data_IF_179981241900
#
_entry.id   IF_179981241900
#
_cell.length_a   1.000
_cell.length_b   1.000
_cell.length_c   1.000
_cell.angle_alpha   90.00
_cell.angle_beta   90.00
_cell.angle_gamma   90.00
#
_symmetry.space_group_name_H-M   'P 1'
#
loop_
_entity.id
_entity.type
_entity.pdbx_description
1 polymer ?
#
# COMPACT_ATOMS: atom_id res chain seq x y z
N UNK A 1 29.39 35.94 36.98
CA UNK A 1 28.99 34.75 36.09
C UNK A 1 27.67 35.32 35.82
N UNK A 2 27.65 35.36 34.34
CA UNK A 2 26.81 36.02 33.12
C UNK A 2 26.11 34.50 32.79
N UNK A 3 24.90 34.73 33.42
CA UNK A 3 23.62 34.06 32.98
C UNK A 3 23.56 34.20 31.31
N UNK A 4 24.41 33.47 30.30
CA UNK A 4 23.94 33.53 29.17
C UNK A 4 22.47 33.24 29.09
N UNK A 5 21.40 34.06 29.00
CA UNK A 5 19.85 33.88 28.17
C UNK A 5 19.97 33.38 26.71
N UNK A 6 20.51 31.88 26.44
CA UNK A 6 20.42 31.20 25.39
C UNK A 6 18.77 31.82 24.50
N UNK A 7 19.08 32.82 23.46
CA UNK A 7 17.58 33.33 22.74
C UNK A 7 17.70 32.66 21.79
N UNK A 8 17.57 31.14 22.09
CA UNK A 8 17.15 30.77 20.45
C UNK A 8 15.88 30.90 20.11
N UNK A 9 16.31 31.57 18.52
CA UNK A 9 15.08 31.82 17.59
C UNK A 9 14.39 30.21 16.94
N UNK A 10 13.19 29.76 18.21
CA UNK A 10 12.61 28.42 17.98
C UNK A 10 12.21 28.94 16.39
N UNK A 11 13.19 28.03 15.51
CA UNK A 11 13.37 28.22 13.64
C UNK A 11 12.04 27.12 13.90
N UNK A 12 10.97 27.03 13.21
CA UNK A 12 10.03 26.25 12.56
C UNK A 12 10.35 26.16 11.05
N UNK A 13 10.54 24.83 10.65
CA UNK A 13 11.33 24.62 9.44
C UNK A 13 9.74 23.91 8.46
N UNK A 14 9.23 24.61 7.58
CA UNK A 14 8.25 23.29 6.52
C UNK A 14 8.98 23.32 5.88
N UNK A 15 9.38 22.21 5.55
CA UNK A 15 9.75 21.12 3.78
C UNK A 15 8.55 20.70 3.29
N UNK A 16 8.37 20.38 1.81
CA UNK A 16 7.35 19.99 1.28
C UNK A 16 8.30 19.73 0.44
N UNK A 17 7.88 18.00 0.62
CA UNK A 17 8.66 16.74 -0.44
C UNK A 17 7.13 15.96 -0.77
N UNK A 18 7.63 15.87 -2.18
CA UNK A 18 6.81 15.28 -3.11
C UNK A 18 7.03 14.08 -4.02
N UNK A 19 8.67 14.34 -3.84
CA UNK A 19 9.51 12.95 -4.15
C UNK A 19 8.88 11.82 -4.84
N UNK A 20 8.32 11.49 -3.93
CA UNK A 20 7.53 10.07 -4.14
C UNK A 20 6.17 10.46 -5.12
N UNK A 21 6.01 11.00 -5.63
CA UNK A 21 5.30 11.41 -7.43
C UNK A 21 5.97 11.02 -8.14
N UNK A 22 5.48 10.30 -8.85
CA UNK A 22 6.05 9.76 -10.33
C UNK A 22 5.36 10.18 -11.88
N UNK A 23 5.67 10.95 -12.64
CA UNK A 23 5.33 11.31 -13.64
C UNK A 23 3.87 12.88 -13.44
N UNK A 24 3.64 12.93 -14.39
CA UNK A 24 2.45 13.75 -14.39
C UNK A 24 1.11 12.93 -13.95
N UNK A 25 0.29 13.81 -13.50
CA UNK A 25 -0.87 13.27 -12.66
C UNK A 25 -1.81 13.37 -13.73
N UNK A 26 -3.14 12.49 -13.37
CA UNK A 26 -3.95 12.55 -14.44
C UNK A 26 -5.15 12.88 -13.25
N UNK A 27 -6.52 13.59 -14.20
CA UNK A 27 -7.39 14.13 -12.96
C UNK A 27 -8.18 13.46 -12.43
N UNK A 28 -8.01 11.90 -12.88
CA UNK A 28 -8.96 10.74 -12.11
C UNK A 28 -8.09 9.59 -11.11
N UNK A 29 -6.98 10.28 -11.08
CA UNK A 29 -6.06 9.40 -10.00
C UNK A 29 -6.27 9.56 -9.02
N UNK A 30 -6.85 10.69 -8.28
CA UNK A 30 -7.26 11.06 -6.86
C UNK A 30 -9.32 11.02 -6.63
N UNK A 31 -9.31 10.55 -5.42
CA UNK A 31 -10.75 10.71 -4.61
C UNK A 31 -10.88 11.57 -3.04
N UNK A 32 -11.88 12.75 -3.55
CA UNK A 32 -11.97 13.23 -1.92
C UNK A 32 -12.25 11.84 -0.88
N UNK A 33 -11.56 12.11 0.10
CA UNK A 33 -11.81 11.16 1.60
C UNK A 33 -11.93 12.26 2.52
N UNK A 34 -12.73 11.72 3.78
CA UNK A 34 -12.27 12.17 5.00
C UNK A 34 -11.30 11.65 5.78
N UNK A 35 -10.22 12.41 6.17
CA UNK A 35 -9.41 12.28 7.36
C UNK A 35 -9.48 11.91 9.00
N UNK A 36 -8.78 11.24 9.57
CA UNK A 36 -8.86 12.22 11.03
C UNK A 36 -7.58 12.22 11.44
N UNK A 37 -7.51 13.74 11.68
CA UNK A 37 -6.26 14.78 11.72
C UNK A 37 -5.36 13.76 12.76
N UNK A 38 -6.39 13.66 14.51
CA UNK A 38 -5.86 13.34 15.76
C UNK A 38 -5.09 11.72 15.43
N UNK A 39 -5.29 11.03 14.18
CA UNK A 39 -4.69 9.98 13.92
C UNK A 39 -3.02 10.08 13.95
N UNK A 40 -2.68 11.14 12.93
CA UNK A 40 -1.43 11.63 12.67
C UNK A 40 -0.89 12.56 13.44
N UNK A 41 -0.75 12.43 14.76
CA UNK A 41 -0.56 12.67 15.55
C UNK A 41 0.48 11.91 16.16
N UNK A 42 1.95 12.70 16.01
CA UNK A 42 3.08 12.09 16.54
C UNK A 42 4.43 13.14 16.58
N UNK A 43 5.39 12.77 16.95
CA UNK A 43 6.67 13.09 17.51
C UNK A 43 7.36 12.76 15.87
N UNK A 44 7.32 11.78 15.45
CA UNK A 44 7.22 11.28 14.21
C UNK A 44 8.03 12.54 13.13
N UNK A 45 8.58 12.81 12.74
CA UNK A 45 9.53 14.05 11.45
C UNK A 45 8.66 13.54 10.34
N UNK A 46 8.85 12.04 10.10
CA UNK A 46 8.10 11.23 8.99
C UNK A 46 6.47 11.67 8.81
N UNK A 47 5.75 11.94 9.59
CA UNK A 47 4.35 12.21 9.17
C UNK A 47 4.27 13.77 9.32
N UNK A 48 5.28 13.99 9.77
CA UNK A 48 4.91 15.83 9.92
C UNK A 48 5.86 16.77 9.75
N UNK A 49 5.83 18.05 9.55
CA UNK A 49 6.66 18.84 9.05
C UNK A 49 6.31 19.91 9.81
N UNK A 50 7.39 20.64 9.91
CA UNK A 50 6.48 22.62 10.41
C UNK A 50 6.49 22.51 11.84
N UNK A 51 7.67 21.23 12.48
CA UNK A 51 7.30 20.96 14.04
C UNK A 51 8.01 21.86 14.70
N UNK A 52 8.07 22.40 15.86
CA UNK A 52 8.87 23.09 16.98
C UNK A 52 8.02 23.58 18.28
N UNK A 53 8.77 24.10 18.72
CA UNK A 53 8.64 24.51 20.77
C UNK A 53 7.42 25.33 20.12
N UNK A 54 7.84 26.39 18.94
CA UNK A 54 6.67 27.57 18.73
C UNK A 54 5.97 27.45 17.98
N UNK A 55 6.02 26.10 17.26
CA UNK A 55 4.70 25.89 15.91
C UNK A 55 3.48 26.24 16.40
N UNK A 56 2.61 27.34 15.74
CA UNK A 56 1.18 27.12 16.00
C UNK A 56 0.47 27.01 14.81
N UNK A 57 1.23 26.04 14.12
CA UNK A 57 0.99 25.35 12.67
C UNK A 57 1.92 24.09 12.21
N UNK A 58 0.96 22.90 12.22
CA UNK A 58 2.08 22.07 11.79
C UNK A 58 1.44 21.79 10.56
N UNK A 59 2.26 20.65 9.99
CA UNK A 59 1.63 20.18 8.46
C UNK A 59 1.82 18.65 8.49
N UNK A 60 0.62 18.07 8.13
CA UNK A 60 0.48 16.37 7.95
C UNK A 60 1.10 16.78 6.30
N UNK A 61 2.27 15.15 6.18
CA UNK A 61 2.82 15.07 4.79
C UNK A 61 2.34 14.73 4.05
N UNK A 62 2.51 15.30 2.65
CA UNK A 62 1.55 14.13 1.12
C UNK A 62 2.33 12.99 1.45
N UNK A 63 2.00 12.12 0.83
CA UNK A 63 2.19 10.69 0.27
C UNK A 63 2.20 9.48 1.47
N UNK A 64 1.57 10.24 2.71
CA UNK A 64 1.07 8.89 3.68
C UNK A 64 0.54 8.10 3.31
N UNK A 65 0.58 6.77 3.29
CA UNK A 65 -0.31 6.01 3.37
C UNK A 65 -1.76 5.92 4.47
N UNK A 66 -2.18 6.24 3.34
CA UNK A 66 -3.78 6.45 4.10
C UNK A 66 -4.20 4.37 3.93
N UNK A 67 -5.33 4.54 4.79
CA UNK A 67 -6.18 2.92 5.50
C UNK A 67 -7.37 3.32 6.11
N UNK A 68 -8.31 3.06 5.24
CA UNK A 68 -9.48 3.39 5.74
C UNK A 68 -10.15 2.34 7.32
N UNK A 69 -11.14 3.15 8.13
CA UNK A 69 -11.22 3.11 9.37
C UNK A 69 -12.71 2.80 9.00
N UNK A 70 -12.75 1.04 9.43
CA UNK A 70 -14.01 0.34 9.59
C UNK A 70 -14.93 0.00 10.42
N UNK A 71 -14.61 0.27 11.23
CA UNK A 71 -15.02 0.33 12.78
C UNK A 71 -15.06 1.70 13.91
N UNK A 72 -15.77 1.34 14.81
CA UNK A 72 -16.13 2.68 16.06
C UNK A 72 -16.52 3.96 15.32
N UNK A 73 -16.14 5.45 16.08
CA UNK A 73 -16.66 6.40 15.98
C UNK A 73 -16.32 7.15 14.78
N UNK A 74 -15.15 6.82 14.09
CA UNK A 74 -14.80 7.38 12.65
C UNK A 74 -14.80 6.29 11.65
N UNK A 75 -15.97 5.69 11.66
CA UNK A 75 -16.10 4.72 10.58
C UNK A 75 -16.53 4.82 9.34
N UNK A 76 -15.74 4.65 8.13
CA UNK A 76 -15.68 4.98 6.84
C UNK A 76 -15.03 6.76 6.77
N UNK A 77 -14.04 6.96 7.38
CA UNK A 77 -12.87 7.90 7.27
C UNK A 77 -11.36 7.27 7.38
N UNK A 78 -10.47 7.76 7.19
CA UNK A 78 -9.41 7.64 6.70
C UNK A 78 -8.34 8.39 8.00
N UNK A 79 -7.01 7.45 8.21
CA UNK A 79 -6.07 7.70 8.86
C UNK A 79 -4.96 7.36 8.52
N UNK A 80 -3.57 7.35 8.76
CA UNK A 80 -2.88 6.78 8.64
C UNK A 80 -2.53 4.75 8.64
N UNK A 81 -1.83 4.71 7.63
CA UNK A 81 -1.68 2.79 7.89
C UNK A 81 -1.15 2.13 8.98
N UNK A 82 -1.67 1.49 9.83
CA UNK A 82 -1.18 0.89 11.16
C UNK A 82 -1.48 -0.22 11.23
N UNK A 83 -0.14 -1.23 10.95
CA UNK A 83 -0.13 -2.74 11.45
C UNK A 83 -0.74 -3.27 12.78
N UNK A 84 -0.79 -2.36 13.39
CA UNK A 84 -0.93 -2.29 15.19
C UNK A 84 -2.64 -2.17 15.37
N UNK A 85 -3.13 -1.54 14.29
CA UNK A 85 -4.50 -0.89 14.33
C UNK A 85 -5.14 -1.92 14.79
N UNK A 86 -6.16 -1.86 15.05
CA UNK A 86 -7.97 -2.62 15.49
C UNK A 86 -9.08 -2.13 14.95
N UNK A 87 -8.88 -1.02 13.91
CA UNK A 87 -10.28 -0.31 13.86
C UNK A 87 -10.53 -0.08 12.46
N UNK A 88 -9.73 -1.06 11.12
CA UNK A 88 -9.61 -1.57 9.86
C UNK A 88 -8.53 -0.71 9.47
N UNK A 89 -8.01 0.15 9.84
CA UNK A 89 -6.54 0.50 9.46
C UNK A 89 -5.08 -0.40 9.26
N UNK A 90 -5.27 -1.55 9.92
CA UNK A 90 -4.02 -2.70 9.59
C UNK A 90 -4.84 -3.73 8.39
N UNK A 91 -5.75 -3.32 7.51
CA UNK A 91 -5.82 -4.22 6.81
C UNK A 91 -5.68 -4.05 4.99
N UNK A 92 -5.35 -3.18 4.80
CA UNK A 92 -4.97 -2.74 3.36
C UNK A 92 -4.82 -1.10 3.05
N UNK A 93 -3.90 -0.50 2.91
CA UNK A 93 -3.43 0.73 1.86
C UNK A 93 -4.35 0.93 0.88
N UNK A 94 -5.17 2.20 1.20
CA UNK A 94 -6.51 2.13 0.16
C UNK A 94 -5.93 3.65 -1.25
N UNK A 95 -4.52 4.01 -0.52
CA UNK A 95 -4.10 4.99 -1.52
C UNK A 95 -2.85 6.14 -0.11
N UNK A 96 -2.66 7.22 -1.51
CA UNK A 96 -1.16 7.75 -0.69
C UNK A 96 -2.68 9.35 0.04
N UNK A 97 -1.98 10.42 0.89
CA UNK A 97 -2.46 11.21 0.78
C UNK A 97 -1.94 12.28 0.12
N UNK A 98 -2.69 12.78 -0.64
CA UNK A 98 -2.11 13.58 -2.13
C UNK A 98 -1.43 15.09 -1.73
N UNK A 99 -2.19 15.47 -0.64
CA UNK A 99 -1.79 16.91 -0.45
C UNK A 99 -0.93 16.99 0.96
N UNK A 100 0.01 18.15 1.08
CA UNK A 100 0.12 18.16 2.83
C UNK A 100 -1.26 18.89 3.69
N UNK A 101 -1.54 18.79 4.61
CA UNK A 101 -2.61 19.06 4.94
C UNK A 101 -1.89 20.13 6.22
N UNK A 102 -2.50 21.37 6.43
CA UNK A 102 -2.33 22.59 7.50
C UNK A 102 -3.26 21.93 8.68
N UNK A 103 -2.92 21.90 9.96
CA UNK A 103 -2.97 21.98 11.22
C UNK A 103 -3.14 22.79 12.25
N UNK A 104 -3.81 23.33 12.20
CA UNK A 104 -3.41 24.66 13.64
C UNK A 104 -2.96 23.96 14.73
N UNK A 105 -2.83 24.30 15.62
CA UNK A 105 -2.41 24.12 16.89
C UNK A 105 -3.20 25.33 18.19
N UNK A 106 -4.75 24.14 18.90
CA UNK A 106 -5.26 25.80 18.98
C UNK A 106 -5.22 24.91 20.51
N UNK A 107 -5.64 25.54 21.40
CA UNK A 107 -5.42 25.41 23.78
C UNK A 107 -6.71 24.38 23.20
N UNK A 108 -7.18 23.56 22.54
CA UNK A 108 -8.52 22.69 22.54
C UNK A 108 -7.85 21.57 21.45
N UNK A 109 -6.50 21.73 20.85
CA UNK A 109 -5.87 20.46 20.62
C UNK A 109 -5.52 20.55 18.83
N UNK A 110 -5.52 19.62 17.58
CA UNK A 110 -5.70 20.27 16.68
C UNK A 110 -6.73 20.65 15.89
N UNK A 111 -6.52 21.61 15.03
CA UNK A 111 -7.81 21.82 14.69
C UNK A 111 -7.00 22.12 13.31
N UNK A 112 -8.31 21.64 12.51
CA UNK A 112 -8.54 21.59 10.66
C UNK A 112 -9.93 21.97 9.93
N UNK A 113 -9.72 22.99 9.49
CA UNK A 113 -10.51 23.73 8.62
C UNK A 113 -11.69 22.85 7.83
N UNK A 114 -10.69 22.05 7.01
CA UNK A 114 -11.64 21.19 6.39
C UNK A 114 -11.09 19.80 6.12
N UNK A 115 -11.06 18.72 7.02
CA UNK A 115 -10.76 17.58 6.76
C UNK A 115 -10.79 16.45 5.59
N UNK A 116 -11.56 17.53 4.57
CA UNK A 116 -11.74 16.84 3.65
C UNK A 116 -10.47 16.86 2.70
N UNK A 117 -9.89 15.56 2.35
CA UNK A 117 -8.34 15.92 0.95
C UNK A 117 -8.16 15.30 -0.03
N UNK A 118 -7.34 15.00 -1.00
CA UNK A 118 -7.48 14.07 -1.65
C UNK A 118 -6.51 12.81 -1.15
N UNK A 119 -6.70 11.95 -1.74
CA UNK A 119 -6.23 10.67 -2.22
C UNK A 119 -5.93 10.41 -2.89
N UNK A 120 -4.78 10.01 -3.05
CA UNK A 120 -4.12 9.32 -5.08
C UNK A 120 -3.92 7.80 -4.61
N UNK A 121 -5.08 7.29 -5.00
CA UNK A 121 -5.45 5.58 -5.29
C UNK A 121 -4.48 4.86 -6.61
N UNK A 122 -4.32 6.01 -7.70
CA UNK A 122 -3.75 5.19 -8.96
C UNK A 122 -2.58 6.05 -9.37
N UNK A 123 -1.64 5.22 -10.17
CA UNK A 123 -0.78 5.89 -10.82
C UNK A 123 0.41 5.37 -10.45
N UNK A 124 1.94 6.70 -10.73
CA UNK A 124 2.91 5.84 -10.54
C UNK A 124 3.45 6.44 -9.68
N UNK A 125 4.38 5.94 -8.57
CA UNK A 125 5.29 6.60 -7.57
C UNK A 125 6.56 6.11 -6.97
N UNK A 126 7.27 6.43 -6.62
CA UNK A 126 8.85 6.32 -5.96
C UNK A 126 8.35 5.68 -4.88
N UNK A 127 8.09 4.41 -4.25
CA UNK A 127 7.91 3.69 -2.85
C UNK A 127 9.22 4.28 -1.78
N UNK A 128 10.66 4.34 -2.12
CA UNK A 128 11.42 4.47 -1.12
C UNK A 128 11.21 5.72 -1.13
N UNK A 129 10.74 6.82 -1.73
CA UNK A 129 10.84 8.23 -1.21
C UNK A 129 9.34 8.41 -0.49
N UNK A 130 8.47 7.50 0.03
CA UNK A 130 7.35 7.96 0.69
C UNK A 130 7.92 8.67 2.07
N UNK A 131 6.90 9.11 2.51
CA UNK A 131 7.19 9.80 3.89
C UNK A 131 7.63 8.48 4.81
N UNK A 132 6.34 7.86 4.70
CA UNK A 132 6.50 6.47 5.57
C UNK A 132 6.40 5.03 4.45
N UNK A 133 7.44 4.61 4.47
CA UNK A 133 7.46 3.30 3.86
C UNK A 133 6.90 1.93 4.35
N UNK A 134 5.57 1.71 3.71
CA UNK A 134 5.26 0.26 4.38
C UNK A 134 6.03 -0.65 4.41
N UNK A 135 6.27 -1.55 5.78
CA UNK A 135 6.80 -2.72 5.94
C UNK A 135 6.71 -3.54 4.98
N UNK A 136 7.33 -4.46 4.23
CA UNK A 136 7.11 -6.00 3.66
C UNK A 136 5.78 -6.25 4.09
N UNK A 137 5.42 -6.86 2.55
CA UNK A 137 3.65 -7.42 3.10
C UNK A 137 2.56 -7.10 3.23
N UNK A 138 2.97 -5.28 3.51
CA UNK A 138 1.55 -4.46 3.50
C UNK A 138 0.60 -4.45 2.60
N UNK A 139 -0.22 -4.60 2.56
CA UNK A 139 -1.55 -4.87 1.99
C UNK A 139 -1.95 -3.65 0.81
N UNK A 140 -2.12 -3.23 -0.60
CA UNK A 140 -2.21 -2.20 -1.24
C UNK A 140 -3.82 -2.63 -2.14
N UNK A 141 -5.12 -1.88 -1.56
CA UNK A 141 -6.20 -2.03 -2.07
C UNK A 141 -6.37 -0.57 -3.02
N UNK A 142 -5.21 -0.25 -4.08
CA UNK A 142 -5.53 0.53 -4.99
C UNK A 142 -3.98 0.33 -5.97
N UNK A 143 -4.23 0.93 -6.98
CA UNK A 143 -3.79 0.72 -8.70
C UNK A 143 -2.63 1.28 -8.65
N UNK A 144 -1.71 1.45 -7.97
CA UNK A 144 -0.52 2.53 -7.92
C UNK A 144 0.68 1.28 -8.52
N UNK A 145 2.08 2.21 -9.01
CA UNK A 145 2.86 1.01 -9.53
C UNK A 145 3.82 1.60 -8.97
N UNK A 146 5.35 0.95 -8.93
CA UNK A 146 6.35 1.79 -8.43
C UNK A 146 7.05 1.33 -9.14
N UNK A 147 7.86 2.87 -9.60
CA UNK A 147 8.71 3.03 -10.78
C UNK A 147 10.13 3.59 -10.19
N UNK A 148 11.06 2.57 -9.97
CA UNK A 148 12.34 2.33 -9.42
C UNK A 148 12.87 1.70 -10.28
N UNK A 149 14.45 2.20 -10.53
CA UNK A 149 15.80 1.68 -11.62
C UNK A 149 15.40 0.98 -12.71
N UNK A 150 14.45 1.71 -13.66
CA UNK A 150 13.99 1.62 -14.87
C UNK A 150 13.06 0.15 -14.87
N UNK A 151 12.35 -0.05 -13.45
CA UNK A 151 11.40 -1.09 -13.57
C UNK A 151 10.03 -0.52 -13.22
N UNK A 152 9.12 -1.19 -13.16
CA UNK A 152 7.58 -0.94 -12.63
C UNK A 152 6.65 -2.22 -12.08
N UNK A 153 6.54 -1.79 -10.92
CA UNK A 153 6.38 -3.21 -10.39
C UNK A 153 4.91 -2.67 -9.40
N UNK A 154 3.85 -3.27 -9.58
CA UNK A 154 2.39 -3.06 -9.17
C UNK A 154 2.58 -3.29 -7.67
N UNK A 155 2.57 -2.53 -7.16
CA UNK A 155 1.75 -2.21 -5.56
C UNK A 155 0.87 -3.05 -4.91
N UNK A 156 0.03 -2.48 -5.55
CA UNK A 156 -1.36 -3.11 -5.64
C UNK A 156 -1.34 -4.78 -4.94
N UNK A 157 -2.05 -4.75 -3.75
CA UNK A 157 -2.55 -6.22 -3.56
C UNK A 157 -2.74 -6.89 -4.90
N UNK A 158 -2.13 -8.21 -5.23
CA UNK A 158 -2.51 -9.02 -6.51
C UNK A 158 -3.81 -8.90 -6.31
N UNK A 159 -4.65 -8.74 -7.45
CA UNK A 159 -5.85 -8.82 -7.54
C UNK A 159 -5.76 -10.11 -7.24
N UNK A 160 -6.83 -11.03 -6.63
CA UNK A 160 -6.94 -11.84 -6.16
C UNK A 160 -7.63 -12.77 -7.04
N UNK A 161 -6.78 -13.74 -7.84
CA UNK A 161 -6.23 -13.80 -9.21
C UNK A 161 -5.04 -13.98 -9.71
N UNK A 162 -4.32 -13.47 -9.26
CA UNK A 162 -2.73 -13.73 -10.05
C UNK A 162 -2.06 -14.43 -8.85
N UNK A 163 -2.29 -15.85 -9.35
CA UNK A 163 -1.66 -16.89 -9.00
C UNK A 163 -0.47 -16.87 -9.14
N UNK A 164 0.91 -17.71 -8.20
CA UNK A 164 2.10 -17.72 -8.55
C UNK A 164 2.21 -18.54 -10.29
N UNK A 165 2.87 -18.76 -11.25
CA UNK A 165 2.82 -19.23 -12.22
C UNK A 165 2.08 -21.02 -11.70
N UNK A 166 1.56 -21.37 -12.46
CA UNK A 166 0.53 -22.66 -12.44
C UNK A 166 1.82 -23.70 -12.44
N UNK A 167 1.97 -24.74 -12.45
CA UNK A 167 3.11 -25.44 -13.09
C UNK A 167 1.29 -26.84 -13.37
N UNK A 168 1.50 -27.49 -14.34
CA UNK A 168 0.28 -28.67 -14.22
C UNK A 168 0.83 -29.90 -13.41
N UNK A 169 0.49 -30.23 -12.58
CA UNK A 169 1.00 -31.29 -11.75
C UNK A 169 0.69 -32.70 -12.64
N UNK A 170 1.31 -33.96 -12.61
CA UNK A 170 0.85 -35.08 -12.97
C UNK A 170 -0.55 -35.44 -12.45
N UNK A 171 -1.38 -36.35 -13.02
CA UNK A 171 -2.36 -36.89 -12.61
C UNK A 171 -2.06 -37.96 -11.23
N UNK A 172 -2.76 -38.12 -10.54
CA UNK A 172 -2.33 -39.14 -9.01
C UNK A 172 -3.81 -39.67 -8.70
N UNK A 173 -3.76 -40.92 -8.56
CA UNK A 173 -5.24 -41.57 -7.44
C UNK A 173 -5.99 -40.85 -6.81
N UNK A 174 -5.24 -39.16 -6.23
CA UNK A 174 -6.28 -39.00 -5.09
C UNK A 174 -6.04 -37.35 -5.39
N UNK A 175 -5.43 -36.73 -7.12
CA UNK A 175 -5.47 -35.38 -6.91
C UNK A 175 -4.98 -35.57 -8.54
N UNK A 176 -6.40 -34.27 -9.05
CA UNK A 176 -6.56 -33.68 -10.08
C UNK A 176 -4.91 -33.07 -11.01
N UNK A 177 -4.94 -33.97 -12.49
CA UNK A 177 -3.79 -33.71 -13.28
C UNK A 177 -3.93 -33.64 -14.56
N UNK A 178 -2.55 -33.25 -15.04
CA UNK A 178 -2.67 -33.77 -16.46
C UNK A 178 -2.13 -34.83 -17.07
N UNK A 179 -2.26 -35.90 -18.11
CA UNK A 179 -1.75 -36.41 -18.95
C UNK A 179 -1.51 -36.33 -19.62
N UNK A 180 -0.25 -37.42 -20.44
CA UNK A 180 0.29 -37.31 -22.06
C UNK A 180 -0.50 -37.79 -22.96
N UNK A 181 -0.62 -37.58 -24.16
CA UNK A 181 -1.55 -38.06 -25.60
C UNK A 181 -0.64 -39.25 -25.39
N UNK A 182 -1.90 -40.48 -25.65
CA UNK A 182 -1.75 -41.70 -25.89
C UNK A 182 -1.05 -41.95 -27.13
N UNK A 183 -0.03 -42.30 -27.20
CA UNK A 183 0.82 -43.01 -28.49
C UNK A 183 0.05 -43.87 -29.24
N UNK A 184 0.00 -43.99 -30.85
CA UNK A 184 -0.54 -44.99 -31.42
C UNK A 184 -0.11 -46.87 -30.90
N UNK A 185 -1.27 -47.42 -30.70
CA UNK A 185 -0.76 -48.85 -30.22
C UNK A 185 0.25 -49.80 -31.07
N UNK A 186 1.19 -50.20 -31.11
CA UNK A 186 2.11 -50.66 -32.64
C UNK A 186 0.88 -52.01 -32.94
N UNK A 187 -0.08 -52.72 -32.15
CA UNK A 187 -0.63 -53.85 -32.59
C UNK A 187 -2.36 -53.47 -31.98
N UNK A 188 -3.29 -53.86 -32.61
CA UNK A 188 -4.58 -54.10 -32.54
C UNK A 188 -4.82 -55.19 -31.58
N UNK A 189 -4.11 -55.10 -29.93
CA UNK A 189 -4.74 -55.91 -28.97
C UNK A 189 -4.49 -54.72 -27.81
N UNK A 190 -5.51 -56.12 -26.83
CA UNK A 190 -5.49 -55.26 -25.73
C UNK A 190 -4.37 -54.92 -24.74
N UNK A 191 -3.39 -55.87 -24.98
CA UNK A 191 -2.08 -55.63 -24.18
C UNK A 191 -0.97 -54.62 -24.69
N UNK A 192 -1.45 -54.10 -26.13
CA UNK A 192 -0.82 -52.68 -26.74
C UNK A 192 -1.42 -52.29 -26.26
N UNK A 193 -2.85 -52.08 -25.70
CA UNK A 193 -3.29 -50.75 -25.82
C UNK A 193 -3.26 -50.72 -24.04
N UNK A 194 -3.31 -51.39 -23.31
CA UNK A 194 -2.79 -51.17 -21.93
C UNK A 194 -1.22 -50.72 -21.88
N UNK A 195 -0.62 -51.38 -22.41
CA UNK A 195 0.97 -50.91 -22.13
C UNK A 195 1.40 -48.91 -22.82
N UNK A 196 0.51 -48.57 -24.10
CA UNK A 196 0.35 -47.43 -24.31
C UNK A 196 -0.45 -46.58 -23.04
N UNK A 197 -1.54 -46.87 -22.39
CA UNK A 197 -2.14 -45.77 -21.61
C UNK A 197 -1.28 -45.79 -20.38
N UNK A 198 -0.32 -46.87 -19.89
CA UNK A 198 0.17 -47.05 -18.47
C UNK A 198 1.56 -45.63 -18.76
N UNK A 199 2.20 -45.87 -20.32
CA UNK A 199 3.19 -45.42 -20.64
C UNK A 199 2.76 -43.88 -20.56
N UNK A 200 1.15 -43.44 -20.59
CA UNK A 200 0.93 -41.73 -20.76
C UNK A 200 0.16 -41.68 -19.13
N UNK A 201 0.74 -42.59 -18.34
CA UNK A 201 0.41 -41.99 -17.40
C UNK A 201 -0.96 -41.89 -17.07
N UNK A 202 -2.13 -42.42 -17.61
CA UNK A 202 -3.58 -42.68 -17.53
C UNK A 202 -3.87 -44.03 -16.47
N UNK A 203 -3.12 -45.01 -16.83
CA UNK A 203 -3.26 -45.83 -15.64
C UNK A 203 -2.21 -46.32 -15.07
N UNK A 204 -2.17 -46.83 -13.94
CA UNK A 204 -0.90 -47.64 -12.49
C UNK A 204 -0.72 -48.94 -13.27
#
# INVERSE_FOLDING_TARGET
MTIEMVKTSGVVTHEVDDSWRYGEKNSNDSVSVVIVPELFKTTDSKYLTGVGPKATTVYIRSGIPLAKITSGTNKDMYGPYDKTATDGRQTAIAGLLESEVAVNITLAGWDVDDPTVGMTYRGDIVKSKLPVVPEEGAVWDCDLYDVENDSVTRLAGVASGSTASYVLPAATSNALGGVKKVAAPSEDTVAALKAALKSAGILA
#
